data_IF_006964998514
#
_entry.id   IF_006964998514
#
_cell.length_a   1.000
_cell.length_b   1.000
_cell.length_c   1.000
_cell.angle_alpha   90.00
_cell.angle_beta   90.00
_cell.angle_gamma   90.00
#
_symmetry.space_group_name_H-M   'P 1'
#
loop_
_entity.id
_entity.type
_entity.pdbx_description
1 polymer ?
#
# COMPACT_ATOMS: atom_id res chain seq x y z
N UNK A 1 -4.93 3.31 -29.87
CA UNK A 1 -5.71 4.03 -29.50
C UNK A 1 -6.95 4.24 -29.19
N UNK A 2 -8.33 3.97 -29.78
CA UNK A 2 -9.90 4.72 -29.48
C UNK A 2 -9.95 5.89 -28.98
N UNK A 3 -10.84 6.75 -29.59
CA UNK A 3 -11.11 7.66 -29.13
C UNK A 3 -11.56 7.42 -27.74
N UNK A 4 -12.68 6.68 -27.85
CA UNK A 4 -13.55 6.20 -26.97
C UNK A 4 -12.58 5.57 -25.64
N UNK A 5 -11.29 5.18 -25.54
CA UNK A 5 -10.48 4.59 -24.33
C UNK A 5 -9.65 5.90 -24.05
N UNK A 6 -9.85 7.04 -24.45
CA UNK A 6 -9.08 8.20 -23.93
C UNK A 6 -10.36 8.87 -23.24
N UNK A 7 -11.73 8.59 -23.83
CA UNK A 7 -12.95 9.21 -22.97
C UNK A 7 -13.29 8.99 -21.09
N UNK A 8 -12.74 7.14 -21.39
CA UNK A 8 -12.85 6.55 -20.41
C UNK A 8 -11.57 6.69 -19.62
N UNK A 9 -10.44 7.51 -20.19
CA UNK A 9 -9.24 7.27 -19.02
C UNK A 9 -9.56 8.78 -18.44
N UNK A 10 -9.44 9.71 -19.40
CA UNK A 10 -9.87 11.23 -18.90
C UNK A 10 -11.29 10.81 -17.59
N UNK A 11 -12.37 10.23 -18.06
CA UNK A 11 -13.57 10.18 -17.07
C UNK A 11 -13.10 9.54 -15.76
N UNK A 12 -12.31 8.65 -15.50
CA UNK A 12 -11.67 8.38 -14.34
C UNK A 12 -10.89 8.77 -13.60
N UNK A 13 -10.09 9.41 -14.08
CA UNK A 13 -8.99 10.68 -13.41
C UNK A 13 -9.89 11.36 -12.67
N UNK A 14 -11.19 12.01 -13.39
CA UNK A 14 -12.13 13.03 -12.15
C UNK A 14 -12.62 12.17 -11.40
N UNK A 15 -13.28 10.95 -11.87
CA UNK A 15 -13.85 9.98 -10.93
C UNK A 15 -13.12 9.66 -9.89
N UNK A 16 -11.79 9.20 -9.48
CA UNK A 16 -10.77 8.89 -9.04
C UNK A 16 -10.34 10.05 -7.88
N UNK A 17 -10.55 11.40 -8.55
CA UNK A 17 -10.18 12.51 -7.68
C UNK A 17 -10.72 12.99 -6.77
N UNK A 18 -12.19 12.73 -7.43
CA UNK A 18 -13.81 13.03 -6.56
C UNK A 18 -13.59 12.24 -5.72
N UNK A 19 -13.53 10.93 -5.49
CA UNK A 19 -13.39 9.53 -4.23
C UNK A 19 -12.53 10.04 -3.59
N UNK A 20 -11.25 10.81 -3.60
CA UNK A 20 -9.81 11.39 -2.92
C UNK A 20 -10.42 12.24 -2.36
N UNK A 21 -10.88 13.13 -2.63
CA UNK A 21 -11.85 14.55 -1.82
C UNK A 21 -12.52 14.53 -1.19
N UNK A 22 -13.53 13.93 -1.67
CA UNK A 22 -14.73 12.88 -0.33
C UNK A 22 -14.43 12.65 0.43
N UNK A 23 -13.11 11.72 0.39
CA UNK A 23 -12.63 10.74 1.00
C UNK A 23 -11.82 11.40 2.38
N UNK A 24 -10.90 12.73 1.86
CA UNK A 24 -10.49 13.41 2.53
C UNK A 24 -11.25 14.46 3.65
N UNK A 25 -12.55 14.96 2.88
CA UNK A 25 -13.17 15.55 3.83
C UNK A 25 -14.10 14.85 5.20
N UNK A 26 -14.60 13.34 4.60
CA UNK A 26 -14.89 12.71 5.42
C UNK A 26 -13.56 12.00 6.76
N UNK A 27 -12.90 12.04 6.09
CA UNK A 27 -11.61 12.13 7.40
C UNK A 27 -11.31 13.14 8.42
N UNK A 28 -11.35 13.97 7.96
CA UNK A 28 -11.83 15.36 8.86
C UNK A 28 -12.86 15.14 9.41
N UNK A 29 -14.35 15.33 8.63
CA UNK A 29 -15.05 15.35 9.87
C UNK A 29 -15.25 13.98 10.74
N UNK A 30 -14.55 12.90 10.79
CA UNK A 30 -14.70 11.42 11.37
C UNK A 30 -13.99 11.93 12.68
N UNK A 31 -12.54 13.25 12.36
CA UNK A 31 -12.04 13.83 13.74
C UNK A 31 -12.84 14.51 14.55
N UNK A 32 -13.28 15.42 13.66
CA UNK A 32 -14.03 16.66 14.27
C UNK A 32 -15.36 16.50 15.25
N UNK A 33 -16.20 15.08 14.26
CA UNK A 33 -17.66 14.54 15.78
C UNK A 33 -17.26 13.45 16.50
N UNK A 34 -17.32 13.96 17.67
CA UNK A 34 -17.78 12.82 18.66
C UNK A 34 -18.29 12.09 19.04
N UNK A 35 -19.66 12.36 18.40
CA UNK A 35 -20.76 11.14 18.39
C UNK A 35 -19.90 9.76 18.04
N UNK A 36 -20.28 8.56 18.40
CA UNK A 36 -19.67 7.46 18.04
C UNK A 36 -20.44 6.82 17.13
N UNK A 37 -21.85 6.61 17.13
CA UNK A 37 -23.09 6.44 16.24
C UNK A 37 -22.12 7.06 14.78
N UNK A 38 -21.97 8.11 14.66
CA UNK A 38 -21.51 9.36 13.22
C UNK A 38 -20.30 8.81 12.79
N UNK A 39 -19.40 8.36 13.86
CA UNK A 39 -17.72 8.08 13.33
C UNK A 39 -17.84 6.86 13.01
N UNK A 40 -19.02 5.95 13.10
CA UNK A 40 -18.92 4.30 12.82
C UNK A 40 -19.64 4.59 11.30
N UNK A 41 -20.93 5.54 11.27
CA UNK A 41 -21.18 5.65 9.67
C UNK A 41 -20.11 5.88 9.06
N UNK A 42 -19.62 6.97 9.34
CA UNK A 42 -18.31 7.65 8.58
C UNK A 42 -17.32 6.85 7.97
N UNK A 43 -16.92 6.10 9.27
CA UNK A 43 -15.86 4.61 9.04
C UNK A 43 -16.17 3.92 7.95
N UNK A 44 -17.26 3.23 7.80
CA UNK A 44 -18.35 2.45 7.03
C UNK A 44 -18.12 3.22 5.61
N UNK A 45 -18.87 4.61 5.09
CA UNK A 45 -18.63 5.06 4.17
C UNK A 45 -17.07 5.47 3.27
N UNK A 46 -16.26 5.81 4.37
CA UNK A 46 -15.07 5.65 3.95
C UNK A 46 -14.17 4.36 3.58
N UNK A 47 -14.80 2.98 3.89
CA UNK A 47 -13.98 1.58 3.50
C UNK A 47 -14.96 1.58 2.02
N UNK A 48 -16.09 2.13 2.30
CA UNK A 48 -16.95 1.85 0.63
C UNK A 48 -16.27 2.77 -0.11
N UNK A 49 -15.84 4.23 -0.18
CA UNK A 49 -15.07 5.06 -1.12
C UNK A 49 -13.75 4.21 -1.36
N UNK A 50 -12.97 3.90 -0.44
CA UNK A 50 -12.01 3.01 -1.10
C UNK A 50 -12.39 1.79 -1.63
N UNK A 51 -13.19 1.34 -1.75
CA UNK A 51 -13.39 0.18 -2.32
C UNK A 51 -14.10 0.59 -3.80
N UNK A 52 -14.54 1.47 -3.80
CA UNK A 52 -15.07 2.04 -5.18
C UNK A 52 -13.73 2.72 -5.35
N UNK A 53 -13.14 3.27 -5.38
CA UNK A 53 -11.95 4.07 -5.57
C UNK A 53 -11.04 2.52 -6.33
N UNK A 54 -10.47 1.71 -5.00
CA UNK A 54 -9.66 0.66 -5.98
C UNK A 54 -10.43 -0.30 -6.98
N UNK A 55 -11.71 -0.48 -7.08
CA UNK A 55 -12.40 -0.79 -8.63
C UNK A 55 -12.41 -0.18 -9.65
N UNK A 56 -12.33 1.24 -9.29
CA UNK A 56 -12.26 1.89 -10.44
C UNK A 56 -11.07 2.24 -11.21
N UNK A 57 -10.26 2.31 -10.62
CA UNK A 57 -9.08 2.60 -10.89
C UNK A 57 -8.54 1.21 -11.39
N UNK A 58 -8.26 0.50 -10.80
CA UNK A 58 -7.91 -1.13 -11.27
C UNK A 58 -9.17 -1.64 -12.36
N UNK A 59 -9.87 -1.47 -12.45
CA UNK A 59 -10.90 -1.90 -13.71
C UNK A 59 -10.82 -0.49 -15.25
N UNK A 60 -10.35 0.44 -15.02
CA UNK A 60 -9.85 1.33 -15.78
C UNK A 60 -8.25 0.75 -16.72
N UNK A 61 -7.62 0.19 -15.94
CA UNK A 61 -6.78 -0.57 -16.23
C UNK A 61 -6.78 -1.73 -17.02
N UNK A 62 -7.10 -2.62 -16.81
CA UNK A 62 -7.80 -4.14 -17.64
C UNK A 62 -8.73 -3.57 -18.29
N UNK A 63 -9.62 -2.74 -18.70
CA UNK A 63 -9.84 -2.24 -20.06
C UNK A 63 -9.07 -1.16 -20.94
N UNK A 64 -8.15 -0.88 -20.49
CA UNK A 64 -7.06 -0.44 -21.48
C UNK A 64 -5.90 -1.48 -21.83
N UNK A 65 -5.57 -2.34 -21.35
CA UNK A 65 -4.90 -3.40 -21.05
C UNK A 65 -5.40 -4.32 -22.02
N UNK A 66 -5.42 -4.47 -23.16
CA UNK A 66 -6.10 -5.48 -24.45
C UNK A 66 -4.71 -6.21 -24.80
N UNK A 67 -4.80 -7.60 -24.44
CA UNK A 67 -3.67 -8.68 -24.80
C UNK A 67 -3.22 -9.75 -23.97
N UNK A 68 -1.53 -10.42 -24.46
CA UNK A 68 -1.64 -11.07 -23.87
C UNK A 68 -0.93 -11.22 -22.63
N UNK A 69 -0.38 -9.99 -22.14
CA UNK A 69 0.50 -9.88 -21.27
C UNK A 69 -0.64 -8.65 -20.46
N UNK A 70 -1.83 -8.64 -20.97
CA UNK A 70 -2.97 -7.91 -19.93
C UNK A 70 -3.15 -8.99 -18.72
N UNK A 71 -3.14 -10.50 -19.22
CA UNK A 71 -3.66 -11.44 -18.13
C UNK A 71 -2.80 -11.19 -16.89
N UNK A 72 -1.72 -10.78 -16.99
CA UNK A 72 -1.28 -10.88 -15.38
C UNK A 72 -1.23 -9.75 -14.79
N UNK A 73 -1.64 -8.35 -15.82
CA UNK A 73 -2.02 -6.72 -14.77
C UNK A 73 -3.51 -7.28 -14.56
N UNK A 74 -4.39 -7.48 -15.21
CA UNK A 74 -5.69 -8.20 -14.46
C UNK A 74 -5.68 -8.68 -13.37
N UNK A 75 -4.79 -9.98 -13.71
CA UNK A 75 -4.67 -10.76 -12.20
C UNK A 75 -4.00 -10.12 -11.17
N UNK A 76 -3.13 -9.38 -10.99
CA UNK A 76 -2.84 -7.84 -10.12
C UNK A 76 -3.50 -7.07 -9.88
N UNK A 77 -4.62 -6.58 -10.54
CA UNK A 77 -5.00 -5.73 -10.25
C UNK A 77 -6.43 -6.91 -9.22
N UNK A 78 -6.95 -7.62 -9.59
CA UNK A 78 -7.54 -9.04 -9.08
C UNK A 78 -7.51 -9.24 -7.40
N UNK A 79 -5.58 -9.49 -7.49
CA UNK A 79 -5.39 -9.77 -6.03
C UNK A 79 -5.06 -8.20 -5.58
N UNK A 80 -4.48 -7.23 -5.57
CA UNK A 80 -4.76 -6.03 -4.50
C UNK A 80 -6.15 -5.41 -4.18
N UNK A 81 -7.24 -5.78 -5.20
CA UNK A 81 -8.97 -6.28 -4.58
C UNK A 81 -8.56 -6.84 -3.45
N UNK A 82 -8.56 -8.42 -3.71
CA UNK A 82 -9.18 -9.38 -2.62
C UNK A 82 -7.92 -8.88 -1.64
N UNK A 83 -6.64 -8.50 -1.78
CA UNK A 83 -6.11 -8.00 -0.86
C UNK A 83 -6.15 -7.31 0.26
N UNK A 84 -6.73 -6.21 -0.34
CA UNK A 84 -6.99 -5.04 0.69
C UNK A 84 -8.36 -5.31 1.46
N UNK A 85 -9.48 -6.04 0.83
CA UNK A 85 -10.68 -6.66 1.33
C UNK A 85 -10.66 -7.15 2.51
N UNK A 86 -9.46 -8.75 2.48
CA UNK A 86 -9.50 -9.31 3.01
C UNK A 86 -8.57 -8.83 4.14
N UNK A 87 -7.70 -7.83 4.21
CA UNK A 87 -7.11 -7.28 4.92
C UNK A 87 -7.47 -6.09 6.21
N UNK A 88 -8.60 -5.57 5.48
CA UNK A 88 -9.63 -4.85 5.91
C UNK A 88 -10.80 -5.28 7.14
N UNK A 89 -10.92 -7.01 6.77
CA UNK A 89 -11.75 -7.64 7.53
C UNK A 89 -10.51 -8.17 8.38
N UNK A 90 -9.49 -8.72 8.44
CA UNK A 90 -8.49 -9.24 9.54
C UNK A 90 -7.96 -8.35 10.33
N UNK A 91 -7.68 -6.97 10.17
CA UNK A 91 -7.59 -5.94 11.04
C UNK A 91 -8.83 -5.52 11.65
N UNK A 92 -9.95 -5.56 11.53
CA UNK A 92 -11.07 -6.00 12.52
C UNK A 92 -10.97 -6.65 13.05
N UNK A 93 -10.81 -8.26 13.40
CA UNK A 93 -10.69 -9.06 13.76
C UNK A 93 -9.53 -8.93 15.39
N UNK A 94 -8.34 -8.63 14.48
CA UNK A 94 -7.35 -9.06 15.42
C UNK A 94 -7.23 -7.74 16.17
N UNK A 95 -7.50 -6.21 15.49
CA UNK A 95 -7.59 -5.17 16.52
C UNK A 95 -8.87 -4.34 16.58
N UNK A 96 -9.74 -5.18 17.66
CA UNK A 96 -10.91 -4.40 18.33
C UNK A 96 -10.61 -3.46 18.77
N UNK A 97 -10.12 -3.17 19.29
CA UNK A 97 -9.47 -1.50 19.63
C UNK A 97 -8.79 -0.92 19.59
N UNK A 98 -9.02 -0.80 17.94
CA UNK A 98 -8.07 -0.03 17.35
C UNK A 98 -9.02 1.16 16.60
N UNK A 99 -8.47 2.56 16.33
CA UNK A 99 -9.01 3.23 15.84
C UNK A 99 -9.12 3.30 14.28
N UNK A 100 -10.41 2.81 14.28
CA UNK A 100 -10.68 2.35 12.63
C UNK A 100 -10.82 3.90 11.38
N UNK A 101 -10.82 5.12 11.97
CA UNK A 101 -10.57 5.89 11.27
C UNK A 101 -9.20 6.31 10.93
N UNK A 102 -8.52 5.80 11.63
CA UNK A 102 -6.91 5.80 11.40
C UNK A 102 -5.88 4.93 10.76
N UNK A 103 -6.98 3.59 10.86
CA UNK A 103 -6.99 2.16 9.98
C UNK A 103 -7.59 2.68 8.40
N UNK A 104 -8.62 3.18 8.41
CA UNK A 104 -9.14 3.45 6.90
C UNK A 104 -7.81 4.79 6.25
N UNK A 105 -7.56 5.71 6.69
CA UNK A 105 -6.86 6.29 6.27
C UNK A 105 -5.44 5.92 5.60
N UNK A 106 -4.80 5.12 6.63
CA UNK A 106 -3.93 4.14 6.15
C UNK A 106 -4.47 3.38 4.85
N UNK A 107 -4.99 2.37 5.08
CA UNK A 107 -5.53 1.40 3.96
C UNK A 107 -5.71 2.55 2.38
N UNK A 108 -6.43 4.01 2.46
CA UNK A 108 -6.49 4.30 1.33
C UNK A 108 -5.52 4.82 0.66
N UNK A 109 -4.71 5.43 1.45
CA UNK A 109 -2.85 5.72 1.08
C UNK A 109 -2.12 4.40 0.20
N UNK A 110 -2.17 3.49 0.95
CA UNK A 110 -1.69 2.37 0.63
C UNK A 110 -2.27 1.76 -1.10
N UNK A 111 -3.74 1.96 -0.85
CA UNK A 111 -4.37 1.67 -2.34
C UNK A 111 -4.17 2.33 -3.29
N UNK A 112 -3.82 3.90 -3.38
CA UNK A 112 -3.30 4.74 -4.02
C UNK A 112 -1.50 4.03 -4.60
N UNK A 113 -0.80 3.84 -3.01
CA UNK A 113 0.14 3.07 -3.88
C UNK A 113 0.16 2.01 -4.89
N UNK A 114 -0.33 0.57 -4.84
CA UNK A 114 -0.88 -0.20 -4.93
C UNK A 114 -1.30 0.74 -6.74
N UNK A 115 -2.09 0.85 -6.70
CA UNK A 115 -2.50 1.56 -8.38
C UNK A 115 -1.90 2.50 -8.81
N UNK A 116 -0.43 3.09 -8.02
CA UNK A 116 0.53 4.03 -8.69
C UNK A 116 1.07 3.05 -9.33
N UNK A 117 1.88 1.62 -8.21
CA UNK A 117 2.62 0.48 -8.89
C UNK A 117 2.12 0.35 -10.37
N UNK A 118 0.84 -0.45 -10.43
CA UNK A 118 -0.15 -0.71 -11.56
C UNK A 118 0.33 -0.14 -12.99
N UNK A 119 -0.46 1.54 -12.61
CA UNK A 119 0.17 2.70 -13.50
C UNK A 119 1.65 2.47 -13.80
N UNK A 120 2.35 2.79 -13.32
CA UNK A 120 3.46 2.88 -13.67
C UNK A 120 3.90 1.50 -14.51
N UNK A 121 4.18 0.17 -14.11
CA UNK A 121 4.19 -0.83 -14.75
C UNK A 121 3.76 -0.80 -16.05
N UNK A 122 2.18 -0.29 -16.59
CA UNK A 122 1.62 -0.20 -17.43
C UNK A 122 2.29 0.57 -18.22
N UNK A 123 2.35 1.84 -18.10
CA UNK A 123 2.99 3.34 -18.98
C UNK A 123 4.70 2.80 -19.16
N UNK A 124 5.58 2.36 -18.20
CA UNK A 124 7.03 2.51 -17.90
C UNK A 124 6.91 1.01 -19.53
N UNK A 125 7.90 1.62 -20.60
CA UNK A 125 7.96 0.96 -21.65
C UNK A 125 8.86 -0.68 -21.54
N UNK A 126 7.73 -1.60 -22.38
CA UNK A 126 8.02 -2.59 -22.24
C UNK A 126 9.19 -3.12 -23.05
N UNK A 127 10.24 -2.78 -24.22
CA UNK A 127 10.01 -2.87 -25.02
C UNK A 127 11.86 -3.50 -25.07
N UNK A 128 12.33 -3.36 -23.50
CA UNK A 128 13.63 -4.43 -23.47
C UNK A 128 14.16 -5.01 -21.89
N UNK A 129 12.91 -5.01 -21.47
CA UNK A 129 12.99 -5.81 -19.79
C UNK A 129 12.30 -6.95 -19.59
N UNK A 130 11.96 -8.03 -20.38
CA UNK A 130 11.67 -9.06 -19.37
C UNK A 130 12.13 -9.53 -18.45
N UNK A 131 12.81 -8.90 -17.37
CA UNK A 131 13.81 -9.48 -16.30
C UNK A 131 13.14 -8.30 -15.21
N UNK A 132 12.39 -7.24 -15.57
CA UNK A 132 11.68 -5.88 -15.12
C UNK A 132 10.32 -6.27 -14.66
N UNK A 133 9.69 -6.99 -14.94
CA UNK A 133 7.89 -7.77 -14.49
C UNK A 133 7.65 -8.05 -12.93
N UNK A 134 8.77 -8.23 -12.06
CA UNK A 134 8.75 -8.43 -10.92
C UNK A 134 8.30 -7.36 -9.85
N UNK A 135 9.09 -6.12 -10.41
CA UNK A 135 9.49 -4.65 -9.26
C UNK A 135 7.69 -4.57 -8.73
N UNK A 136 6.79 -4.73 -9.52
CA UNK A 136 5.59 -4.08 -9.26
C UNK A 136 5.07 -5.45 -8.06
N UNK A 137 5.34 -6.92 -8.47
CA UNK A 137 4.79 -7.70 -7.71
C UNK A 137 5.73 -7.83 -6.75
N UNK A 138 7.04 -7.17 -6.51
CA UNK A 138 7.97 -7.02 -5.11
C UNK A 138 7.41 -6.40 -4.15
N UNK A 139 7.41 -5.04 -4.98
CA UNK A 139 6.81 -4.28 -4.04
C UNK A 139 5.42 -4.73 -3.04
N UNK A 140 4.46 -4.91 -4.10
CA UNK A 140 3.14 -5.36 -3.67
C UNK A 140 3.98 -6.72 -2.72
N UNK A 141 4.24 -7.50 -2.53
CA UNK A 141 4.75 -8.73 -1.79
C UNK A 141 5.50 -7.98 -0.22
N UNK A 142 6.52 -7.06 -0.74
CA UNK A 142 7.11 -6.75 0.57
C UNK A 142 5.80 -5.57 1.35
N UNK A 143 5.15 -5.21 0.41
CA UNK A 143 3.84 -4.36 1.48
C UNK A 143 2.89 -5.49 2.33
N UNK A 144 2.92 -6.48 1.67
CA UNK A 144 2.21 -7.83 2.41
C UNK A 144 2.59 -8.08 3.56
N UNK A 145 3.93 -8.51 3.29
CA UNK A 145 4.42 -9.08 4.57
C UNK A 145 4.74 -7.76 5.55
N UNK A 146 4.89 -6.49 5.12
CA UNK A 146 4.68 -5.35 5.98
C UNK A 146 3.85 -5.29 6.89
N UNK A 147 1.97 -5.67 6.03
CA UNK A 147 0.88 -5.40 6.64
C UNK A 147 1.04 -7.06 7.55
N UNK A 148 1.37 -7.90 7.32
CA UNK A 148 1.69 -9.11 8.05
C UNK A 148 2.36 -9.08 9.59
N UNK A 149 3.44 -8.35 8.98
CA UNK A 149 4.13 -8.15 10.08
C UNK A 149 3.33 -7.62 11.50
N UNK A 150 2.67 -6.29 10.53
CA UNK A 150 1.44 -5.37 11.74
C UNK A 150 0.86 -5.76 12.28
N UNK A 151 -0.23 -7.16 12.12
CA UNK A 151 -1.02 -7.76 12.36
C UNK A 151 -0.37 -8.93 13.64
N UNK A 152 0.88 -8.72 13.85
CA UNK A 152 1.74 -9.57 14.71
C UNK A 152 1.59 -8.64 15.42
N UNK A 153 2.09 -7.81 15.73
CA UNK A 153 3.05 -6.93 16.52
C UNK A 153 1.52 -6.77 18.03
N UNK A 154 -0.03 -6.72 18.06
CA UNK A 154 -0.71 -6.75 19.36
C UNK A 154 -0.27 -8.11 19.96
N UNK A 155 0.43 -9.47 19.57
CA UNK A 155 0.76 -10.58 20.14
C UNK A 155 2.18 -10.04 20.91
N UNK A 156 2.93 -9.40 20.47
CA UNK A 156 3.94 -8.64 20.74
C UNK A 156 4.20 -7.77 21.73
N UNK A 157 2.35 -7.03 22.71
CA UNK A 157 2.07 -6.31 23.46
C UNK A 157 2.22 -6.52 24.77
N UNK A 158 3.02 -8.12 25.25
CA UNK A 158 2.99 -8.46 26.56
C UNK A 158 4.88 -8.69 26.47
N UNK A 159 5.43 -8.33 25.64
CA UNK A 159 6.94 -8.90 25.78
C UNK A 159 7.52 -6.85 25.55
N UNK A 160 6.40 -5.78 24.75
CA UNK A 160 6.94 -4.49 25.35
C UNK A 160 7.41 -4.09 26.41
N UNK A 161 6.51 -4.25 27.70
CA UNK A 161 7.02 -3.68 29.04
C UNK A 161 8.38 -4.01 29.05
N UNK A 162 8.84 -5.43 28.81
CA UNK A 162 10.25 -5.99 28.76
C UNK A 162 11.07 -5.02 27.91
N UNK A 163 10.84 -4.67 27.03
CA UNK A 163 11.57 -4.01 25.42
C UNK A 163 11.76 -2.57 26.62
N UNK A 164 11.22 -1.77 27.70
CA UNK A 164 11.29 -0.75 27.57
C UNK A 164 13.23 -0.63 28.45
N UNK A 165 13.70 -1.74 28.79
CA UNK A 165 14.81 -1.68 29.45
C UNK A 165 16.05 -2.17 28.55
N UNK A 166 15.39 -2.80 26.95
CA UNK A 166 16.12 -2.85 26.12
C UNK A 166 16.90 -1.83 25.69
N UNK A 167 16.50 -0.35 25.12
CA UNK A 167 16.52 0.51 24.78
C UNK A 167 18.40 0.37 23.99
N UNK A 168 18.54 0.35 25.25
CA UNK A 168 20.69 0.30 24.87
C UNK A 168 20.69 -0.75 23.68
N UNK A 169 20.17 -1.41 24.21
CA UNK A 169 20.24 -3.07 22.91
C UNK A 169 19.85 -2.23 21.77
N UNK A 170 18.93 -2.41 21.56
CA UNK A 170 18.34 -1.31 19.63
C UNK A 170 19.46 -0.32 19.41
N UNK A 171 19.75 1.00 20.59
CA UNK A 171 20.97 1.82 20.27
C UNK A 171 21.69 1.39 19.32
N UNK A 172 22.41 0.08 20.20
CA UNK A 172 23.64 -0.68 19.88
C UNK A 172 23.72 -0.96 18.77
N UNK A 173 22.76 -1.99 18.66
CA UNK A 173 22.44 -2.66 17.24
C UNK A 173 22.04 -1.92 16.39
N UNK A 174 21.82 -0.77 16.48
CA UNK A 174 21.76 0.01 14.99
C UNK A 174 22.93 1.03 14.90
N UNK A 175 23.69 1.63 15.92
CA UNK A 175 24.86 1.85 15.55
C UNK A 175 25.66 1.09 14.93
N UNK A 176 25.85 -0.63 14.93
CA UNK A 176 26.52 -1.95 14.45
C UNK A 176 26.02 -1.52 13.51
N UNK A 177 25.13 -1.31 12.87
CA UNK A 177 24.08 -1.55 11.67
C UNK A 177 24.25 -0.76 10.46
N UNK A 178 24.39 0.70 11.23
CA UNK A 178 24.90 1.89 10.17
C UNK A 178 26.70 2.01 10.09
N UNK A 179 27.35 1.69 11.01
CA UNK A 179 29.28 1.65 11.09
C UNK A 179 28.73 0.25 10.12
N UNK A 180 28.55 -0.89 9.79
CA UNK A 180 28.66 -1.78 8.62
C UNK A 180 28.09 -1.31 7.62
N UNK A 181 26.54 -0.27 7.32
CA UNK A 181 26.81 0.46 6.10
C UNK A 181 28.21 0.72 5.95
N UNK A 182 28.41 1.88 6.19
CA UNK A 182 29.50 2.42 6.05
C UNK A 182 30.84 2.03 5.46
N UNK A 183 31.40 0.98 6.22
CA UNK A 183 32.33 -0.42 5.76
C UNK A 183 32.59 -0.92 4.81
N UNK A 184 30.85 -1.85 4.64
CA UNK A 184 30.51 -2.85 4.02
C UNK A 184 29.62 -2.31 2.67
N UNK A 185 28.98 -1.50 2.94
CA UNK A 185 27.72 -1.14 1.67
C UNK A 185 28.38 -0.85 -0.06
N UNK A 186 27.85 -1.05 -0.50
CA UNK A 186 27.41 -1.18 -1.93
C UNK A 186 27.32 0.36 -2.55
N UNK A 187 28.19 1.25 -3.40
CA UNK A 187 28.21 2.67 -3.75
C UNK A 187 26.59 2.45 -5.05
N UNK A 188 25.59 3.15 -4.21
CA UNK A 188 24.55 3.33 -5.00
C UNK A 188 24.08 4.54 -5.17
N UNK A 189 24.17 5.66 -6.40
CA UNK A 189 23.97 7.17 -6.55
C UNK A 189 24.70 7.77 -5.73
N UNK A 190 26.24 7.33 -5.40
CA UNK A 190 27.56 8.39 -4.98
C UNK A 190 27.09 7.83 -3.60
N UNK A 191 26.46 6.90 -2.83
CA UNK A 191 26.63 7.18 -1.62
C UNK A 191 26.57 5.47 -0.79
N UNK A 192 27.50 5.09 0.01
CA UNK A 192 27.47 4.00 0.65
C UNK A 192 26.02 3.55 1.42
N UNK A 193 24.94 3.23 0.74
CA UNK A 193 23.43 3.20 1.56
C UNK A 193 23.08 1.95 1.34
N UNK A 194 23.53 0.83 0.74
CA UNK A 194 22.94 -0.28 0.03
C UNK A 194 23.88 -1.13 0.35
N UNK A 195 22.80 -2.62 1.23
CA UNK A 195 23.93 -4.01 1.72
C UNK A 195 23.06 -4.66 0.96
N UNK A 196 24.03 -5.16 -0.09
CA UNK A 196 23.63 -6.25 -0.44
C UNK A 196 23.96 -7.92 -0.36
N UNK A 197 22.81 -8.12 0.66
CA UNK A 197 23.41 -9.47 1.25
C UNK A 197 22.40 -10.91 0.62
N UNK A 198 23.45 -11.57 -0.57
CA UNK A 198 22.39 -12.92 -0.71
C UNK A 198 21.47 -12.63 -2.22
N UNK A 199 21.85 -11.55 -3.11
CA UNK A 199 20.94 -10.69 -3.90
C UNK A 199 19.91 -10.21 -3.59
N UNK A 200 19.39 -9.84 -2.46
CA UNK A 200 18.72 -8.34 -1.74
C UNK A 200 19.36 -7.33 -1.50
N UNK A 201 19.11 -6.49 -2.51
CA UNK A 201 19.24 -5.03 -2.22
C UNK A 201 18.58 -4.22 -1.38
#
# INVERSE_FOLDING_TARGET
>A
MSVFNAYVISLSKYVNTGIVAVFTILAWLGVAVDSEKVRHTISIFQKLLLTAFLINANMTIAWVVRGRNGRLICLLCAMEILFMLAFMVLYRIVHERANMLFFNNLCMLLSIGFVMITRIAYYGSWDEIAYKANEPIKQFVMAAAGLMAMLIIPFFRRFFDSLRHLWLLFAVVGIVMLGGVLLLGGLTYGANITFTIAGLT
#
